data_IF_673352375872
#
_entry.id   IF_673352375872
#
_cell.length_a   1.000
_cell.length_b   1.000
_cell.length_c   1.000
_cell.angle_alpha   90.00
_cell.angle_beta   90.00
_cell.angle_gamma   90.00
#
_symmetry.space_group_name_H-M   'P 1'
#
loop_
_entity.id
_entity.type
_entity.pdbx_description
1 polymer ?
#
# COMPACT_ATOMS: atom_id res chain seq x y z
N UNK A 1 13.52 0.00 0.30
CA UNK A 1 13.35 0.83 -0.76
C UNK A 1 12.22 0.90 -1.96
N UNK A 2 11.18 -0.09 -2.33
CA UNK A 2 10.25 0.07 -3.09
C UNK A 2 9.39 1.15 -2.13
N UNK A 3 8.81 1.46 -0.92
CA UNK A 3 8.15 2.22 -0.37
C UNK A 3 8.46 3.77 -0.28
N UNK A 4 10.04 4.41 -0.16
CA UNK A 4 10.84 5.58 -0.35
C UNK A 4 9.94 6.26 -2.00
N UNK A 5 10.33 5.30 -2.75
CA UNK A 5 10.09 5.78 -4.29
C UNK A 5 8.42 6.34 -4.59
N UNK A 6 7.57 5.70 -3.57
CA UNK A 6 5.82 6.12 -3.81
C UNK A 6 5.68 7.21 -2.91
N UNK A 7 6.73 8.06 -2.59
CA UNK A 7 6.99 9.32 -1.57
C UNK A 7 5.45 9.55 -0.83
N UNK A 8 5.33 8.08 -0.69
CA UNK A 8 3.68 8.93 0.56
C UNK A 8 4.02 9.63 1.59
N UNK A 9 3.64 10.80 1.71
CA UNK A 9 3.35 11.81 3.22
C UNK A 9 1.91 11.97 3.88
N UNK A 10 2.33 11.93 5.09
CA UNK A 10 1.72 12.23 6.06
C UNK A 10 0.56 13.06 5.13
N UNK A 11 -0.81 11.90 6.17
CA UNK A 11 -2.38 12.63 5.62
C UNK A 11 -2.39 12.04 4.45
N UNK A 12 -1.57 11.04 3.56
CA UNK A 12 -2.19 10.50 2.40
C UNK A 12 -3.11 9.97 2.55
N UNK A 13 -4.04 9.13 1.58
CA UNK A 13 -4.66 7.86 1.65
C UNK A 13 -3.87 7.05 0.68
N UNK A 14 -3.17 5.81 1.03
CA UNK A 14 -2.19 5.11 0.54
C UNK A 14 -3.15 3.63 0.40
N UNK A 15 -3.39 2.98 -0.79
CA UNK A 15 -3.52 1.72 -0.93
C UNK A 15 -2.08 0.43 -1.26
N UNK A 16 -2.28 -0.25 -0.33
CA UNK A 16 -1.57 -1.27 -0.41
C UNK A 16 -2.07 -2.75 -0.60
N UNK A 17 -1.59 -2.70 -2.38
CA UNK A 17 -2.28 -4.39 -2.92
C UNK A 17 -0.79 -5.26 -3.22
N UNK A 18 -0.39 -5.80 -1.62
CA UNK A 18 0.37 -6.34 -1.61
C UNK A 18 0.32 -7.94 -1.73
N UNK A 19 1.12 -9.16 -2.48
CA UNK A 19 0.61 -10.40 -1.95
C UNK A 19 2.04 -10.73 -1.25
N UNK A 20 2.77 -10.19 -0.40
CA UNK A 20 4.05 -10.41 0.37
C UNK A 20 3.32 -10.30 1.96
N UNK A 21 4.82 -10.27 2.60
CA UNK A 21 4.50 -10.09 4.45
C UNK A 21 4.34 -8.42 5.18
N UNK A 22 4.02 -7.93 4.13
CA UNK A 22 3.21 -6.48 5.27
C UNK A 22 4.75 -5.69 5.40
N UNK A 23 6.33 -5.75 5.38
CA UNK A 23 7.12 -5.15 5.63
C UNK A 23 7.24 -3.39 4.92
N UNK A 24 6.33 -3.80 3.29
CA UNK A 24 6.08 -2.57 2.99
C UNK A 24 5.34 -1.28 3.54
N UNK A 25 3.98 -2.56 4.18
CA UNK A 25 3.44 -1.27 4.65
C UNK A 25 3.52 -0.80 6.08
N UNK A 26 4.21 -1.52 6.85
CA UNK A 26 4.62 -1.09 7.95
C UNK A 26 5.97 0.16 7.61
N UNK A 27 6.64 -0.24 6.94
CA UNK A 27 7.29 1.06 5.85
C UNK A 27 6.94 2.19 5.62
N UNK A 28 5.76 1.77 5.12
CA UNK A 28 5.06 3.32 4.34
C UNK A 28 4.10 4.26 5.70
N UNK A 29 3.77 3.40 7.21
CA UNK A 29 3.02 4.02 7.69
C UNK A 29 4.29 4.26 8.72
N UNK A 30 6.05 3.74 8.63
CA UNK A 30 6.67 4.57 9.44
C UNK A 30 7.29 6.05 8.56
N UNK A 31 7.31 5.83 7.10
CA UNK A 31 6.99 7.33 6.37
C UNK A 31 6.38 8.34 6.21
N UNK A 32 4.83 7.82 6.50
CA UNK A 32 3.64 8.97 6.50
C UNK A 32 3.27 9.23 8.29
N UNK A 33 4.66 8.96 9.27
CA UNK A 33 4.61 9.45 10.55
C UNK A 33 3.38 9.17 10.97
N UNK A 34 2.63 7.68 10.88
CA UNK A 34 1.51 7.38 11.44
C UNK A 34 0.37 8.20 11.28
N UNK A 35 0.67 9.19 10.21
CA UNK A 35 -0.76 10.02 9.41
C UNK A 35 -1.21 10.37 8.50
N UNK A 36 -2.42 9.85 8.49
CA UNK A 36 -3.50 9.34 7.43
C UNK A 36 -3.99 8.31 7.58
N UNK A 37 -4.00 7.31 5.69
CA UNK A 37 -4.74 6.24 6.21
C UNK A 37 -3.76 5.48 5.10
N UNK A 38 -4.05 3.42 5.66
CA UNK A 38 -2.68 2.86 5.20
C UNK A 38 -4.23 1.62 4.98
N UNK A 39 -4.93 1.48 3.10
CA UNK A 39 -5.74 0.24 2.78
C UNK A 39 -5.03 -1.05 3.04
N UNK A 40 -4.65 -1.95 3.51
CA UNK A 40 -3.73 -3.09 3.02
C UNK A 40 -4.91 -4.12 2.61
N UNK A 41 -5.00 -4.08 1.40
CA UNK A 41 -5.35 -5.60 0.66
C UNK A 41 -5.03 -6.55 0.33
N UNK A 42 -5.89 -7.39 1.15
CA UNK A 42 -5.33 -8.87 0.35
C UNK A 42 -6.19 -10.06 0.16
N UNK A 43 -5.77 -11.33 -1.04
CA UNK A 43 -7.15 -12.24 -0.88
C UNK A 43 -7.11 -13.59 0.15
N UNK A 44 -5.85 -13.18 1.27
CA UNK A 44 -5.79 -14.27 2.42
C UNK A 44 -5.94 -13.63 3.56
N UNK A 45 -7.81 -13.82 3.72
CA UNK A 45 -7.74 -13.60 5.71
C UNK A 45 -6.78 -13.67 6.87
N UNK A 46 -6.19 -14.54 6.45
CA UNK A 46 -5.13 -14.98 7.72
C UNK A 46 -4.21 -13.85 7.57
N UNK A 47 -3.35 -13.67 6.24
CA UNK A 47 -2.78 -12.12 6.19
C UNK A 47 -2.89 -10.86 6.82
N UNK A 48 -3.96 -10.78 6.75
CA UNK A 48 -4.74 -9.54 7.50
C UNK A 48 -4.76 -9.36 8.55
N UNK A 49 -4.42 -10.90 9.37
CA UNK A 49 -5.26 -10.69 11.07
C UNK A 49 -3.85 -10.70 11.48
N UNK A 50 -2.60 -11.55 10.93
CA UNK A 50 -0.69 -11.38 11.00
C UNK A 50 -0.39 -9.83 10.73
N UNK A 51 -1.01 -9.12 10.08
CA UNK A 51 -0.67 -7.86 9.72
C UNK A 51 -1.12 -6.62 10.87
N UNK A 52 -2.14 -7.25 11.35
CA UNK A 52 -2.57 -6.34 12.52
C UNK A 52 -2.01 -6.25 13.42
N UNK A 53 -1.96 -8.05 14.19
CA UNK A 53 -0.53 -7.88 15.11
C UNK A 53 1.02 -7.31 14.85
N UNK A 54 1.53 -7.23 13.62
CA UNK A 54 2.15 -6.54 13.64
C UNK A 54 2.20 -5.04 13.82
N UNK A 55 1.16 -4.69 12.80
CA UNK A 55 0.78 -2.90 13.44
C UNK A 55 0.67 -2.87 14.86
N UNK A 56 0.10 -3.15 15.53
CA UNK A 56 -0.33 -3.02 17.12
C UNK A 56 1.01 -3.36 17.54
N UNK A 57 2.53 -4.16 17.17
CA UNK A 57 3.31 -4.46 17.48
C UNK A 57 4.51 -3.33 17.83
N UNK A 58 4.23 -2.80 16.38
CA UNK A 58 4.97 -1.56 15.90
C UNK A 58 4.13 -0.20 16.27
N UNK A 59 3.10 0.12 16.98
CA UNK A 59 2.41 1.16 17.11
C UNK A 59 2.03 1.65 16.02
N UNK A 60 1.53 0.93 15.12
CA UNK A 60 0.70 1.62 13.79
C UNK A 60 -0.25 1.32 13.51
N UNK A 61 -1.48 2.47 14.38
CA UNK A 61 -2.74 2.53 13.89
C UNK A 61 -3.49 3.13 12.81
N UNK A 62 -2.55 3.51 11.75
CA UNK A 62 -3.05 4.01 10.23
C UNK A 62 -3.45 2.94 9.45
N UNK A 63 -3.34 1.56 9.24
CA UNK A 63 -3.33 0.72 8.79
C UNK A 63 -4.72 0.30 9.11
N UNK A 64 -5.46 0.26 7.99
CA UNK A 64 -6.88 -0.38 7.82
C UNK A 64 -6.32 -1.68 6.93
N UNK A 65 -6.94 -3.17 7.10
CA UNK A 65 -7.12 -4.37 6.74
C UNK A 65 -8.26 -4.28 5.98
N UNK A 66 -8.44 -5.00 4.51
CA UNK A 66 -9.54 -4.76 3.65
C UNK A 66 -9.05 -6.61 2.87
N UNK A 67 -10.21 -7.29 3.02
CA UNK A 67 -10.27 -8.58 2.40
C UNK A 67 -10.75 -8.18 0.93
N UNK A 68 -10.08 -9.06 0.14
CA UNK A 68 -10.69 -8.51 -1.36
C UNK A 68 -11.20 -10.10 -1.44
N UNK A 69 -12.55 -10.14 -1.73
CA UNK A 69 -13.42 -10.88 -2.63
C UNK A 69 -13.65 -11.27 -3.99
N UNK A 70 -13.69 -10.01 -4.61
CA UNK A 70 -13.91 -9.81 -5.59
C UNK A 70 -13.19 -8.40 -6.57
N UNK A 71 -12.91 -8.32 -7.86
CA UNK A 71 -12.43 -7.45 -8.75
C UNK A 71 -13.26 -5.81 -8.07
N UNK A 72 -14.44 -5.94 -7.53
CA UNK A 72 -15.23 -4.93 -7.28
C UNK A 72 -15.02 -4.21 -6.26
N UNK A 73 -14.18 -4.35 -5.34
CA UNK A 73 -13.38 -3.75 -4.16
C UNK A 73 -12.19 -2.99 -4.82
N UNK A 74 -11.52 -3.26 -5.58
CA UNK A 74 -10.34 -2.49 -5.81
C UNK A 74 -11.08 -1.14 -6.97
N UNK A 75 -12.46 -1.48 -7.51
CA UNK A 75 -12.98 -0.21 -8.69
C UNK A 75 -13.41 0.85 -7.33
N UNK A 76 -13.83 0.42 -6.14
CA UNK A 76 -14.04 1.34 -5.25
C UNK A 76 -13.08 1.89 -5.05
N UNK A 77 -11.47 1.62 -5.15
CA UNK A 77 -10.97 2.21 -4.15
C UNK A 77 -10.03 3.32 -4.87
N UNK A 78 -10.60 3.25 -6.63
CA UNK A 78 -10.13 4.35 -7.42
C UNK A 78 -10.36 5.79 -7.04
N UNK A 79 -11.05 6.13 -6.52
CA UNK A 79 -11.48 7.66 -5.84
C UNK A 79 -11.04 7.68 -4.58
N UNK A 80 -10.22 7.04 -3.79
CA UNK A 80 -10.13 7.52 -2.10
C UNK A 80 -8.88 7.34 -1.72
N UNK A 81 -7.45 7.17 -3.03
CA UNK A 81 -6.55 7.07 -2.83
C UNK A 81 -5.49 7.65 -3.38
N UNK A 82 -4.85 8.61 -2.65
CA UNK A 82 -3.80 9.41 -3.49
C UNK A 82 -2.59 8.67 -4.08
N UNK A 83 -2.01 7.78 -3.58
CA UNK A 83 -0.96 6.59 -3.73
C UNK A 83 -1.76 4.99 -3.60
N UNK A 84 -1.32 4.50 -4.77
CA UNK A 84 -1.48 2.95 -5.06
C UNK A 84 0.06 2.23 -4.96
N UNK A 85 0.24 1.34 -3.99
CA UNK A 85 1.48 0.18 -4.39
C UNK A 85 0.84 -0.79 -4.66
N UNK A 86 1.24 -1.49 -5.61
CA UNK A 86 0.74 -3.03 -6.29
C UNK A 86 2.20 -3.70 -6.37
N UNK A 87 2.57 -5.12 -5.28
CA UNK A 87 3.63 -5.38 -5.27
C UNK A 87 3.28 -7.23 -6.17
N UNK A 88 3.80 -6.84 -7.56
CA UNK A 88 2.89 -7.78 -8.54
C UNK A 88 4.32 -8.45 -8.64
N UNK A 89 4.32 -10.44 -7.95
CA UNK A 89 5.80 -10.49 -8.03
C UNK A 89 6.84 -11.11 -9.08
N UNK A 90 6.36 -11.13 -10.69
CA UNK A 90 6.61 -11.23 -11.60
C UNK A 90 7.20 -9.99 -12.66
N UNK A 91 6.27 -9.04 -12.02
CA UNK A 91 7.36 -7.58 -12.76
C UNK A 91 8.14 -6.70 -11.31
N UNK A 92 7.94 -7.09 -10.53
CA UNK A 92 8.21 -5.86 -9.08
C UNK A 92 7.98 -4.11 -9.50
N UNK A 93 6.37 -4.06 -10.60
CA UNK A 93 6.01 -2.91 -10.72
C UNK A 93 5.31 -2.01 -9.84
N UNK A 94 5.17 -1.12 -9.50
CA UNK A 94 4.30 -0.71 -8.95
C UNK A 94 3.85 0.64 -9.37
N UNK A 95 2.42 0.49 -9.11
CA UNK A 95 1.41 1.99 -9.92
C UNK A 95 1.08 3.01 -8.84
N UNK A 96 1.50 4.41 -9.29
CA UNK A 96 1.19 5.82 -8.55
C UNK A 96 -0.11 5.70 -9.20
N UNK A 97 -1.56 5.81 -8.38
CA UNK A 97 -2.78 6.29 -8.99
C UNK A 97 -2.77 7.66 -8.57
N UNK A 98 -2.53 8.87 -9.23
CA UNK A 98 -2.90 10.25 -8.26
C UNK A 98 -4.20 10.60 -8.68
N UNK A 99 -4.93 11.42 -8.28
CA UNK A 99 -6.41 11.97 -8.65
C UNK A 99 -6.38 12.61 -9.47
N UNK A 100 -5.52 12.85 -10.49
CA UNK A 100 -4.91 13.56 -11.53
C UNK A 100 -4.67 12.21 -13.00
N UNK A 101 -4.26 11.05 -12.22
CA UNK A 101 -4.02 9.95 -13.33
C UNK A 101 -3.29 8.41 -13.00
N UNK A 102 -3.52 7.90 -13.45
CA UNK A 102 -2.21 6.55 -13.26
C UNK A 102 -0.75 6.72 -13.73
N UNK A 103 -0.09 7.00 -12.56
CA UNK A 103 1.35 6.96 -13.57
C UNK A 103 1.94 5.64 -13.15
N UNK A 104 2.81 5.10 -13.61
CA UNK A 104 3.48 3.60 -13.42
C UNK A 104 4.58 4.10 -12.97
N UNK A 105 5.52 4.05 -12.30
CA UNK A 105 7.04 3.87 -12.07
C UNK A 105 7.46 2.51 -11.79
N UNK A 106 8.41 1.90 -12.29
CA UNK A 106 9.14 0.41 -12.19
C UNK A 106 10.09 0.52 -11.27
N UNK A 107 10.22 -0.70 -10.15
CA UNK A 107 11.37 -0.65 -9.71
C UNK A 107 13.05 -1.14 -11.10
N UNK A 108 13.26 -0.10 -11.49
CA UNK A 108 14.50 -0.96 -12.53
C UNK A 108 15.28 0.21 -12.98
N UNK A 109 14.32 1.87 -13.56
CA UNK A 109 15.16 2.97 -14.05
C UNK A 109 15.88 3.38 -12.94
N UNK A 110 16.98 3.13 -12.67
CA UNK A 110 18.15 4.05 -11.72
C UNK A 110 18.16 5.46 -12.13
N UNK A 111 17.90 6.43 -11.38
CA UNK A 111 17.90 7.86 -12.20
C UNK A 111 19.67 7.82 -12.83
N UNK A 112 19.60 8.21 -13.75
CA UNK A 112 21.54 8.86 -13.63
C UNK A 112 21.45 10.24 -12.97
#
# INVERSE_FOLDING_TARGET
>A
MASQILNAQPSMHVIDACVGEGSKTLHLAALMKNKGRIIDLNTKEWRLKERWKQAAKAGVDTIETRFISSSKVCKRMKDIADRLLLDVPLLRVWYTCEKSGYKMETYGSRPE
#
